data_IF_958606195227
#
_entry.id   IF_958606195227
#
_cell.length_a   1.000
_cell.length_b   1.000
_cell.length_c   1.000
_cell.angle_alpha   90.00
_cell.angle_beta   90.00
_cell.angle_gamma   90.00
#
_symmetry.space_group_name_H-M   'P 1'
#
loop_
_entity.id
_entity.type
_entity.pdbx_description
1 polymer ?
#
# COMPACT_ATOMS: atom_id res chain seq x y z
N UNK A 1 25.46 0.50 -37.74
CA UNK A 1 24.69 1.68 -37.47
C UNK A 1 24.96 1.44 -35.88
N UNK A 2 26.57 2.38 -35.23
CA UNK A 2 26.56 2.25 -33.93
C UNK A 2 25.89 2.94 -33.11
N UNK A 3 25.02 1.99 -32.43
CA UNK A 3 23.98 2.43 -31.25
C UNK A 3 25.18 2.81 -30.06
N UNK A 4 25.02 4.48 -29.98
CA UNK A 4 25.95 4.57 -28.82
C UNK A 4 24.83 4.94 -27.79
N UNK A 5 25.57 3.59 -26.65
CA UNK A 5 24.99 3.49 -24.96
C UNK A 5 25.78 4.80 -24.51
N UNK A 6 24.43 6.28 -24.39
CA UNK A 6 25.33 7.42 -24.03
C UNK A 6 24.36 6.82 -22.03
N UNK A 7 25.34 6.66 -21.29
CA UNK A 7 24.60 6.01 -19.99
C UNK A 7 24.57 7.56 -19.10
N UNK A 8 25.25 8.74 -19.96
CA UNK A 8 24.85 10.08 -19.26
C UNK A 8 23.75 10.45 -18.95
N UNK A 9 22.43 10.03 -19.85
CA UNK A 9 21.15 10.32 -20.22
C UNK A 9 20.48 10.04 -18.60
N UNK A 10 20.79 8.56 -18.70
CA UNK A 10 20.04 7.68 -17.58
C UNK A 10 20.28 8.38 -15.84
N UNK A 11 21.87 8.65 -16.16
CA UNK A 11 22.31 9.14 -14.67
C UNK A 11 21.87 10.47 -13.83
N UNK A 12 21.30 11.57 -15.16
CA UNK A 12 20.75 12.56 -15.16
C UNK A 12 18.90 12.41 -14.73
N UNK A 13 18.26 11.80 -15.22
CA UNK A 13 16.67 11.32 -15.32
C UNK A 13 16.77 11.15 -13.92
N UNK A 14 17.39 9.76 -13.25
CA UNK A 14 17.17 9.14 -11.95
C UNK A 14 17.68 10.39 -10.89
N UNK A 15 18.55 11.23 -10.91
CA UNK A 15 18.78 12.32 -10.00
C UNK A 15 17.27 13.65 -9.94
N UNK A 16 16.91 13.67 -11.01
CA UNK A 16 15.81 14.73 -11.35
C UNK A 16 14.76 14.16 -10.56
N UNK A 17 14.48 13.00 -11.33
CA UNK A 17 13.50 11.35 -10.49
C UNK A 17 13.15 11.81 -8.91
N UNK A 18 14.38 11.39 -8.26
CA UNK A 18 14.53 11.69 -7.03
C UNK A 18 14.33 13.15 -6.41
N UNK A 19 14.21 14.11 -6.53
CA UNK A 19 14.17 15.24 -6.60
C UNK A 19 12.51 15.58 -6.27
N UNK A 20 11.76 14.99 -7.26
CA UNK A 20 10.93 15.17 -7.98
C UNK A 20 9.56 14.49 -6.95
N UNK A 21 10.03 13.44 -6.32
CA UNK A 21 9.32 12.65 -5.01
C UNK A 21 9.67 12.92 -3.19
N UNK A 22 9.08 14.25 -3.16
CA UNK A 22 9.97 14.37 -1.82
C UNK A 22 8.29 13.55 -1.22
N UNK A 23 7.33 13.42 -1.32
CA UNK A 23 6.67 13.00 -0.68
C UNK A 23 6.87 11.67 -0.15
N UNK A 24 7.44 10.80 -1.26
CA UNK A 24 7.53 9.25 -1.12
C UNK A 24 8.77 9.63 -0.01
N UNK A 25 9.65 9.80 0.00
CA UNK A 25 10.75 10.17 1.17
C UNK A 25 10.48 10.55 2.31
N UNK A 26 8.93 11.19 2.24
CA UNK A 26 8.48 11.88 3.73
C UNK A 26 7.71 10.26 4.00
N UNK A 27 7.27 10.27 3.47
CA UNK A 27 6.32 8.38 3.94
C UNK A 27 7.44 7.54 4.28
N UNK A 28 8.28 6.80 3.56
CA UNK A 28 9.64 6.19 3.96
C UNK A 28 10.29 6.64 5.27
N UNK A 29 10.60 7.76 5.55
CA UNK A 29 10.89 8.44 6.82
C UNK A 29 10.06 8.11 8.19
N UNK A 30 8.91 8.23 7.92
CA UNK A 30 7.56 8.10 9.07
C UNK A 30 7.57 6.39 9.23
N UNK A 31 6.97 5.95 8.40
CA UNK A 31 7.35 4.27 8.34
C UNK A 31 8.17 3.95 9.19
N UNK A 32 9.55 4.06 9.38
CA UNK A 32 10.55 4.06 10.13
C UNK A 32 10.52 4.63 11.57
N UNK A 33 10.16 5.34 11.35
CA UNK A 33 9.89 5.83 12.96
C UNK A 33 8.79 5.27 13.77
N UNK A 34 7.75 4.61 13.05
CA UNK A 34 6.62 4.15 13.97
C UNK A 34 7.05 2.50 14.23
N UNK A 35 8.14 2.30 14.07
CA UNK A 35 8.79 0.50 14.16
C UNK A 35 9.61 0.58 15.39
N UNK A 36 9.70 1.98 16.13
CA UNK A 36 10.67 1.78 17.01
C UNK A 36 9.56 1.62 18.41
N UNK A 37 9.49 0.17 18.90
CA UNK A 37 8.41 -0.16 20.25
C UNK A 37 9.24 0.31 21.49
N UNK A 38 8.05 0.80 22.11
CA UNK A 38 8.46 0.12 23.76
C UNK A 38 7.58 -0.91 24.20
N UNK A 39 8.72 -1.71 24.87
CA UNK A 39 8.53 -2.38 26.26
C UNK A 39 7.05 -3.04 26.39
N UNK A 40 7.16 -4.62 26.07
CA UNK A 40 6.56 -5.34 27.18
C UNK A 40 4.74 -5.48 27.47
N UNK A 41 4.46 -6.76 26.75
CA UNK A 41 3.69 -7.45 27.54
C UNK A 41 2.91 -7.68 27.91
N UNK A 42 1.74 -8.05 27.50
CA UNK A 42 0.46 -9.11 28.10
C UNK A 42 -0.41 -10.09 26.79
N UNK A 43 -1.03 -11.39 26.95
CA UNK A 43 -1.27 -11.91 26.13
C UNK A 43 -2.43 -12.50 26.73
N UNK A 44 -3.58 -11.48 25.93
CA UNK A 44 -4.98 -12.86 26.03
C UNK A 44 -5.99 -12.84 27.09
N UNK A 45 -7.32 -12.29 27.12
CA UNK A 45 -8.49 -13.11 26.99
C UNK A 45 -9.66 -12.77 26.66
N UNK A 46 -10.17 -13.59 25.73
CA UNK A 46 -11.26 -13.64 24.91
C UNK A 46 -12.52 -13.10 25.86
N UNK A 47 -13.65 -12.36 25.72
CA UNK A 47 -14.95 -12.32 25.91
C UNK A 47 -15.39 -11.46 24.69
N UNK A 48 -16.58 -12.23 24.09
CA UNK A 48 -17.59 -11.88 23.07
C UNK A 48 -18.32 -10.25 23.98
N UNK A 49 -18.29 -9.34 23.52
CA UNK A 49 -19.31 -8.50 23.82
C UNK A 49 -19.58 -7.11 22.77
N UNK A 50 -21.00 -7.16 22.17
CA UNK A 50 -21.12 -5.68 21.38
C UNK A 50 -21.14 -4.78 21.90
N UNK A 51 -21.49 -3.71 21.04
CA UNK A 51 -21.58 -2.39 21.22
C UNK A 51 -21.05 -1.49 21.89
N UNK A 52 -20.42 -0.33 20.46
CA UNK A 52 -20.64 1.12 20.95
C UNK A 52 -19.97 2.07 21.04
N UNK A 53 -19.22 2.51 19.90
CA UNK A 53 -19.20 4.07 19.84
C UNK A 53 -17.55 4.38 20.18
N UNK A 54 -16.83 4.06 19.02
CA UNK A 54 -15.43 4.89 18.54
C UNK A 54 -15.83 6.04 17.92
N UNK A 55 -15.76 7.81 18.78
CA UNK A 55 -16.21 8.85 18.57
C UNK A 55 -15.65 8.90 17.08
N UNK A 56 -16.54 9.73 16.22
CA UNK A 56 -15.85 10.39 14.93
C UNK A 56 -14.53 11.12 15.31
N UNK A 57 -13.95 11.32 16.66
CA UNK A 57 -12.64 11.91 16.66
C UNK A 57 -11.64 10.82 16.81
N UNK A 58 -11.44 9.48 17.03
CA UNK A 58 -10.87 8.66 16.75
C UNK A 58 -10.61 7.65 15.47
N UNK A 59 -11.55 8.38 14.63
CA UNK A 59 -11.46 7.87 12.86
C UNK A 59 -10.06 8.75 12.12
N UNK A 60 -10.00 9.94 13.13
CA UNK A 60 -8.97 10.73 12.69
C UNK A 60 -7.63 10.61 12.91
N UNK A 61 -7.36 9.47 13.35
CA UNK A 61 -5.93 9.23 13.15
C UNK A 61 -5.58 7.88 12.98
N UNK A 62 -6.69 6.85 12.62
CA UNK A 62 -6.25 5.62 11.87
C UNK A 62 -6.07 5.50 10.27
N UNK A 63 -4.81 5.34 10.16
CA UNK A 63 -3.94 4.69 9.01
C UNK A 63 -4.84 3.76 7.96
N UNK A 64 -5.46 2.89 8.58
CA UNK A 64 -6.35 1.93 7.65
C UNK A 64 -7.88 2.19 8.39
N UNK A 65 -8.44 2.60 6.83
CA UNK A 65 -9.78 3.19 7.35
C UNK A 65 -11.26 1.67 6.61
N UNK A 66 -11.99 1.14 7.62
CA UNK A 66 -12.49 0.61 6.73
C UNK A 66 -12.00 -0.43 6.58
N UNK A 67 -12.19 -0.92 4.74
CA UNK A 67 -12.12 -2.08 4.36
C UNK A 67 -10.58 -2.42 4.12
N UNK A 68 -9.62 -1.19 4.41
CA UNK A 68 -8.63 -1.48 4.32
C UNK A 68 -7.43 -2.00 5.86
N UNK A 69 -8.63 -1.53 7.04
CA UNK A 69 -8.45 -2.90 7.85
C UNK A 69 -8.52 -4.11 7.60
N UNK A 70 -8.01 -5.16 7.30
CA UNK A 70 -8.27 -6.40 7.15
C UNK A 70 -7.28 -7.66 7.30
N UNK A 71 -7.67 -8.53 7.30
CA UNK A 71 -6.89 -9.66 7.73
C UNK A 71 -7.15 -11.14 7.05
N UNK A 72 -6.98 -11.01 5.78
CA UNK A 72 -6.85 -12.38 4.95
C UNK A 72 -7.46 -13.90 5.57
N UNK A 73 -6.84 -14.27 6.60
CA UNK A 73 -6.72 -15.44 7.30
C UNK A 73 -8.07 -15.65 8.27
N UNK A 74 -8.46 -14.23 8.53
CA UNK A 74 -9.47 -14.33 9.44
C UNK A 74 -10.86 -14.06 8.62
N UNK A 75 -10.79 -13.30 7.58
CA UNK A 75 -12.01 -12.99 6.94
C UNK A 75 -11.39 -12.54 5.45
N UNK A 76 -11.94 -12.67 4.92
CA UNK A 76 -11.61 -12.28 3.43
C UNK A 76 -12.90 -10.81 3.29
N UNK A 77 -12.70 -10.14 2.28
CA UNK A 77 -13.50 -9.03 2.03
C UNK A 77 -15.13 -9.45 1.81
N UNK A 78 -16.02 -8.77 2.45
CA UNK A 78 -17.09 -8.74 2.22
C UNK A 78 -17.74 -7.55 1.93
N UNK A 79 -19.39 -7.82 1.16
CA UNK A 79 -19.99 -6.32 1.65
C UNK A 79 -19.04 -5.01 1.20
N UNK A 80 -18.61 -5.72 -0.31
CA UNK A 80 -17.60 -4.14 -1.38
C UNK A 80 -18.84 -2.74 -0.87
N UNK A 81 -19.60 -2.73 -1.47
CA UNK A 81 -20.49 -1.59 -1.50
C UNK A 81 -20.22 -0.66 -0.34
N UNK A 82 -20.51 -1.29 1.07
CA UNK A 82 -20.14 -0.09 2.15
C UNK A 82 -18.23 -0.49 2.31
N UNK A 83 -17.24 0.73 2.02
CA UNK A 83 -16.18 0.38 1.85
C UNK A 83 -15.77 0.87 3.34
N UNK A 84 -16.51 1.91 3.86
CA UNK A 84 -15.99 2.72 5.09
C UNK A 84 -16.50 1.42 6.55
N UNK A 85 -17.12 0.33 6.38
CA UNK A 85 -17.57 -0.44 7.56
C UNK A 85 -15.54 -1.44 7.99
N UNK A 86 -15.31 -2.10 8.70
CA UNK A 86 -14.79 -2.75 9.11
C UNK A 86 -14.49 -3.87 8.48
N UNK A 87 -13.71 -4.70 7.96
CA UNK A 87 -14.21 -6.31 7.74
C UNK A 87 -14.22 -6.84 8.81
N UNK A 88 -13.09 -6.89 9.78
CA UNK A 88 -13.37 -7.67 11.50
C UNK A 88 -13.19 -6.03 12.67
N UNK A 89 -13.55 -6.74 13.60
CA UNK A 89 -13.51 -5.81 14.81
C UNK A 89 -11.92 -5.46 15.52
N UNK A 90 -11.91 -4.78 15.14
CA UNK A 90 -10.09 -3.96 15.09
C UNK A 90 -9.83 -4.37 17.37
N UNK A 91 -10.56 -4.59 17.74
CA UNK A 91 -10.22 -4.91 19.09
C UNK A 91 -9.78 -6.57 19.33
N UNK A 92 -10.14 -7.49 18.49
CA UNK A 92 -9.81 -8.45 18.49
C UNK A 92 -9.09 -8.76 17.87
N UNK A 93 -9.30 -8.67 16.72
CA UNK A 93 -8.24 -9.24 15.26
C UNK A 93 -7.44 -7.88 14.57
N UNK A 94 -6.00 -8.21 15.07
CA UNK A 94 -4.73 -7.43 14.56
C UNK A 94 -5.07 -7.38 12.83
N UNK A 95 -4.46 -6.44 11.98
CA UNK A 95 -4.64 -6.65 10.90
C UNK A 95 -3.38 -7.73 10.67
N UNK A 96 -3.33 -8.07 9.27
CA UNK A 96 -2.39 -8.69 8.69
C UNK A 96 -1.49 -7.86 7.57
N UNK A 97 -0.32 -7.58 8.27
CA UNK A 97 0.86 -6.86 7.72
C UNK A 97 1.13 -6.96 5.97
N UNK A 98 1.43 -6.34 5.45
CA UNK A 98 1.50 -6.15 4.08
C UNK A 98 3.23 -5.84 4.30
N UNK A 99 4.55 -6.68 3.71
CA UNK A 99 5.17 -6.18 2.76
C UNK A 99 5.45 -6.90 1.16
N UNK A 100 5.62 -5.49 0.63
CA UNK A 100 5.59 -5.74 -0.48
C UNK A 100 6.55 -4.71 -1.21
N UNK A 101 7.16 -5.15 -2.45
CA UNK A 101 8.49 -4.38 -2.92
C UNK A 101 7.99 -3.71 -4.15
N UNK A 102 8.04 -2.55 -4.31
CA UNK A 102 7.70 -2.01 -5.53
C UNK A 102 8.76 -1.11 -6.06
N UNK A 103 8.82 -0.86 -7.60
CA UNK A 103 9.75 -0.09 -8.34
C UNK A 103 9.27 0.56 -8.82
N UNK A 104 9.88 2.01 -9.87
CA UNK A 104 9.54 2.51 -10.75
C UNK A 104 10.78 2.42 -11.76
N UNK A 105 10.20 2.30 -13.08
CA UNK A 105 11.02 2.88 -14.27
C UNK A 105 10.68 3.44 -15.20
N UNK A 106 11.58 4.42 -15.81
CA UNK A 106 11.31 5.34 -16.57
C UNK A 106 12.01 5.18 -18.07
N UNK A 107 11.99 5.77 -18.98
CA UNK A 107 11.86 6.15 -20.12
C UNK A 107 11.75 4.66 -21.37
N UNK A 108 12.39 4.07 -21.88
CA UNK A 108 12.23 2.88 -22.96
C UNK A 108 11.72 1.76 -22.00
N UNK A 109 12.16 1.64 -20.73
CA UNK A 109 11.60 0.25 -20.47
C UNK A 109 9.72 0.71 -19.76
N UNK A 110 9.34 1.73 -19.38
CA UNK A 110 7.83 2.36 -19.22
C UNK A 110 7.50 2.08 -20.66
N UNK A 111 8.08 2.41 -21.59
CA UNK A 111 7.01 2.02 -22.97
C UNK A 111 6.76 0.81 -22.99
N UNK A 112 7.68 -0.20 -22.70
CA UNK A 112 7.71 -1.90 -22.71
C UNK A 112 6.94 -2.19 -21.89
N UNK A 113 6.69 -1.81 -20.88
CA UNK A 113 5.29 -1.96 -19.83
C UNK A 113 4.09 -1.37 -20.07
N UNK A 114 4.21 -0.25 -20.83
CA UNK A 114 3.05 0.23 -21.73
C UNK A 114 2.13 -0.61 -22.56
N UNK A 115 3.16 -1.26 -23.66
CA UNK A 115 2.69 -1.95 -25.06
C UNK A 115 2.44 -3.31 -24.03
N UNK A 116 2.79 -4.29 -23.11
CA UNK A 116 2.29 -5.49 -22.58
C UNK A 116 1.04 -4.68 -21.82
N UNK A 117 0.61 -4.17 -21.62
CA UNK A 117 -0.58 -3.52 -21.05
C UNK A 117 -1.62 -3.51 -22.22
N UNK A 118 -1.74 -2.87 -23.61
CA UNK A 118 -1.95 -1.99 -24.59
C UNK A 118 -2.40 -3.66 -25.30
N UNK A 119 -1.81 -4.50 -25.39
CA UNK A 119 -1.54 -5.63 -25.79
C UNK A 119 -2.62 -6.70 -25.50
N UNK A 120 -2.47 -6.66 -24.11
CA UNK A 120 -3.50 -7.84 -22.92
C UNK A 120 -4.85 -6.86 -23.23
N UNK A 121 -5.21 -5.49 -23.36
CA UNK A 121 -6.34 -5.10 -23.60
C UNK A 121 -6.63 -4.85 -24.75
N UNK A 122 -6.48 -5.19 -25.94
CA UNK A 122 -6.48 -5.28 -27.10
C UNK A 122 -7.47 -6.64 -26.85
N UNK A 123 -6.42 -7.59 -26.69
CA UNK A 123 -7.27 -9.34 -26.50
C UNK A 123 -8.26 -9.27 -26.11
N UNK A 124 -8.49 -8.73 -24.49
CA UNK A 124 -9.89 -8.84 -24.17
C UNK A 124 -11.11 -8.05 -24.73
N UNK A 125 -10.69 -6.83 -25.35
CA UNK A 125 -11.96 -5.89 -26.78
C UNK A 125 -12.09 -7.01 -27.23
N UNK A 126 -11.78 -7.65 -27.78
CA UNK A 126 -11.69 -8.56 -29.53
C UNK A 126 -12.45 -9.84 -29.03
N UNK A 127 -13.11 -10.09 -27.82
CA UNK A 127 -13.62 -11.22 -26.96
C UNK A 127 -15.28 -10.84 -26.98
#
# INVERSE_FOLDING_TARGET
TQVTNDESVFERDEKEIRQLTPGLQQLVQRARKSDEDPDDGKILEEQQSDNTSTSEVDKKYQYFIGKDYSNAYQRDFTELEDYTTDSVARTLVLRMPCHDEALVVFGQTARDVARHFIQRWNIHKGS
#
